data_IF_042726117959
#
_entry.id   IF_042726117959
#
_cell.length_a   1.000
_cell.length_b   1.000
_cell.length_c   1.000
_cell.angle_alpha   90.00
_cell.angle_beta   90.00
_cell.angle_gamma   90.00
#
_symmetry.space_group_name_H-M   'P 1'
#
loop_
_entity.id
_entity.type
_entity.pdbx_description
1 polymer ?
#
# COMPACT_ATOMS: atom_id res chain seq x y z
N UNK A 1 12.42 -4.01 -12.73
CA UNK A 1 10.91 -3.65 -12.17
C UNK A 1 10.70 -5.01 -11.09
N UNK A 2 11.19 -4.33 -9.90
CA UNK A 2 10.54 -5.29 -8.64
C UNK A 2 9.18 -5.12 -8.23
N UNK A 3 8.48 -5.99 -8.77
CA UNK A 3 7.15 -6.21 -8.46
C UNK A 3 7.22 -6.40 -6.92
N UNK A 4 7.37 -5.67 -5.52
CA UNK A 4 6.99 -6.05 -4.53
C UNK A 4 5.89 -6.66 -4.19
N UNK A 5 5.72 -7.95 -4.13
CA UNK A 5 4.24 -8.63 -3.85
C UNK A 5 3.26 -8.25 -3.13
N UNK A 6 3.31 -6.48 -3.12
CA UNK A 6 2.17 -6.05 -2.11
C UNK A 6 0.88 -5.40 -3.06
N UNK A 7 -0.10 -5.80 -2.66
CA UNK A 7 -1.33 -5.32 -2.95
C UNK A 7 -1.77 -3.93 -2.28
N UNK A 8 -2.38 -3.19 -3.53
CA UNK A 8 -3.28 -1.86 -2.66
C UNK A 8 -3.95 -1.17 -3.09
N UNK A 9 -4.91 -1.03 -2.65
CA UNK A 9 -6.24 -0.28 -2.82
C UNK A 9 -6.23 1.30 -2.49
N UNK A 10 -6.86 2.19 -3.76
CA UNK A 10 -7.16 3.65 -3.26
C UNK A 10 -8.55 3.79 -2.71
N UNK A 11 -8.55 3.83 -1.72
CA UNK A 11 -9.50 4.16 -0.80
C UNK A 11 -10.17 5.89 -1.19
N UNK A 12 -9.31 7.05 -0.92
CA UNK A 12 -9.57 8.15 -1.66
C UNK A 12 -8.22 9.00 -2.31
N UNK A 13 -8.59 10.16 -2.72
CA UNK A 13 -7.18 11.00 -2.99
C UNK A 13 -6.41 10.78 -2.03
N UNK A 14 -6.63 11.18 -0.99
CA UNK A 14 -5.56 10.97 -0.18
C UNK A 14 -5.38 9.55 0.94
N UNK A 15 -5.85 8.91 0.74
CA UNK A 15 -5.75 7.63 1.55
C UNK A 15 -5.50 6.07 0.49
N UNK A 16 -4.80 5.19 1.17
CA UNK A 16 -4.43 3.75 0.30
C UNK A 16 -4.52 3.20 1.58
N UNK A 17 -4.66 1.58 0.70
CA UNK A 17 -4.70 0.87 1.65
C UNK A 17 -3.56 -0.11 1.15
N UNK A 18 -2.79 -0.57 2.10
CA UNK A 18 -1.52 -1.10 1.52
C UNK A 18 -1.88 -2.70 2.29
N UNK A 19 -1.61 -3.54 1.28
CA UNK A 19 -1.36 -5.06 2.57
C UNK A 19 0.03 -5.54 1.59
N UNK A 20 1.42 -6.37 2.67
CA UNK A 20 1.89 -6.72 2.48
C UNK A 20 2.12 -8.49 2.24
N UNK A 21 1.07 -8.95 3.24
CA UNK A 21 0.96 -10.07 2.88
C UNK A 21 -0.28 -11.04 2.42
N UNK A 22 -0.20 -10.41 0.68
CA UNK A 22 -0.81 -10.96 -0.38
C UNK A 22 -3.06 -10.68 0.32
N UNK A 23 -2.93 -10.11 0.63
CA UNK A 23 -4.83 -9.11 1.34
C UNK A 23 -5.10 -9.57 2.67
N UNK A 24 -3.97 -10.66 3.41
CA UNK A 24 -4.14 -11.26 4.60
C UNK A 24 -4.65 -9.84 5.91
N UNK A 25 -3.88 -9.61 5.67
CA UNK A 25 -4.01 -7.96 6.45
C UNK A 25 -3.93 -6.74 5.36
N UNK A 26 -4.55 -5.36 6.43
CA UNK A 26 -4.62 -4.29 5.01
C UNK A 26 -4.54 -3.30 6.35
N UNK A 27 -3.55 -1.73 6.31
CA UNK A 27 -3.13 -1.30 6.46
C UNK A 27 -3.73 -0.01 5.83
N UNK A 28 -4.69 1.40 6.59
CA UNK A 28 -4.72 2.18 6.28
C UNK A 28 -3.64 3.64 6.52
N UNK A 29 -3.47 4.04 5.80
CA UNK A 29 -1.98 5.05 5.26
C UNK A 29 -2.43 5.80 4.31
N UNK A 30 -1.66 7.19 4.66
CA UNK A 30 -1.86 8.36 3.63
C UNK A 30 -1.01 7.72 2.38
N UNK A 31 -1.37 8.97 1.28
CA UNK A 31 -0.54 8.61 -0.13
C UNK A 31 0.96 8.78 0.03
N UNK A 32 1.33 9.50 1.02
CA UNK A 32 2.84 9.91 1.01
C UNK A 32 3.41 8.47 1.97
N UNK A 33 2.56 8.15 3.01
CA UNK A 33 3.44 7.38 3.76
C UNK A 33 3.55 6.02 3.04
N UNK A 34 2.25 5.65 1.58
CA UNK A 34 2.05 4.32 1.03
C UNK A 34 3.57 4.90 -0.12
N UNK A 35 3.79 6.08 -0.77
CA UNK A 35 4.99 6.24 -1.34
C UNK A 35 6.34 5.32 -1.07
N UNK A 36 6.31 5.79 0.31
CA UNK A 36 7.39 5.83 1.06
C UNK A 36 7.90 4.07 1.08
N UNK A 37 6.80 3.65 1.63
CA UNK A 37 6.52 2.03 2.26
C UNK A 37 6.09 1.20 1.01
N UNK A 38 5.71 1.24 -0.30
CA UNK A 38 5.96 1.22 -1.42
C UNK A 38 7.19 0.48 -2.36
N UNK A 39 7.92 1.34 -2.10
CA UNK A 39 9.10 0.98 -2.70
C UNK A 39 10.85 0.59 -1.51
N UNK A 40 9.53 0.22 -0.50
CA UNK A 40 11.07 -0.47 0.50
C UNK A 40 10.93 -2.16 0.35
#
# INVERSE_FOLDING_TARGET
>A
MRRTGYLSLKVNPRWRLLSKDDGRNWEVMSHETYNREKDK
#
